data_IF_299562076735
#
_entry.id   IF_299562076735
#
_cell.length_a   1.000
_cell.length_b   1.000
_cell.length_c   1.000
_cell.angle_alpha   90.00
_cell.angle_beta   90.00
_cell.angle_gamma   90.00
#
_symmetry.space_group_name_H-M   'P 1'
#
loop_
_entity.id
_entity.type
_entity.pdbx_description
1 polymer ?
#
# COMPACT_ATOMS: atom_id res chain seq x y z
N UNK A 1 36.51 -10.73 9.76
CA UNK A 1 35.59 -10.01 8.86
C UNK A 1 34.54 -10.69 7.94
N UNK A 2 33.81 -10.56 8.14
CA UNK A 2 32.26 -11.59 7.31
C UNK A 2 32.60 -10.90 5.83
N UNK A 3 32.65 -11.56 4.63
CA UNK A 3 32.33 -11.31 3.36
C UNK A 3 31.25 -12.45 3.23
N UNK A 4 30.43 -11.73 2.03
CA UNK A 4 29.08 -11.98 1.50
C UNK A 4 29.02 -12.15 0.32
N UNK A 5 28.84 -13.08 -0.51
CA UNK A 5 28.67 -13.83 -1.80
C UNK A 5 27.37 -14.14 -2.36
N UNK A 6 26.79 -12.75 -3.18
CA UNK A 6 25.50 -13.54 -3.68
C UNK A 6 25.58 -14.30 -5.39
N UNK A 7 25.01 -14.96 -5.32
CA UNK A 7 24.75 -16.06 -6.34
C UNK A 7 23.32 -15.40 -7.44
N UNK A 8 22.76 -14.86 -8.64
CA UNK A 8 21.81 -15.38 -9.14
C UNK A 8 22.16 -16.10 -10.20
N UNK A 9 20.91 -17.04 -9.79
CA UNK A 9 20.34 -18.36 -11.59
C UNK A 9 18.78 -17.49 -11.90
N UNK A 10 19.30 -17.18 -13.54
CA UNK A 10 17.85 -16.72 -14.25
C UNK A 10 17.15 -17.97 -14.91
N UNK A 11 16.38 -17.74 -15.29
CA UNK A 11 15.48 -19.15 -16.08
C UNK A 11 15.76 -19.55 -17.18
N UNK A 12 17.13 -18.73 -17.79
CA UNK A 12 17.54 -19.05 -19.16
C UNK A 12 18.80 -20.20 -18.59
N UNK A 13 18.60 -21.26 -19.35
CA UNK A 13 20.11 -22.32 -18.43
C UNK A 13 21.01 -21.56 -19.06
N UNK A 14 21.87 -21.59 -17.73
CA UNK A 14 23.73 -21.05 -18.04
C UNK A 14 23.69 -19.89 -17.51
N UNK A 15 22.73 -18.84 -17.20
CA UNK A 15 22.64 -17.45 -16.91
C UNK A 15 23.07 -17.55 -15.32
N UNK A 16 24.48 -17.34 -15.27
CA UNK A 16 25.00 -17.19 -13.68
C UNK A 16 25.61 -15.95 -13.93
N UNK A 17 25.10 -14.95 -12.32
CA UNK A 17 25.68 -13.30 -11.92
C UNK A 17 26.06 -13.72 -10.32
N UNK A 18 27.02 -13.12 -10.57
CA UNK A 18 27.77 -13.43 -9.00
C UNK A 18 28.41 -11.45 -8.74
N UNK A 19 28.10 -11.72 -7.35
CA UNK A 19 28.53 -10.14 -6.45
C UNK A 19 29.58 -10.92 -5.32
N UNK A 20 30.78 -10.83 -5.34
CA UNK A 20 31.94 -11.74 -4.17
C UNK A 20 32.09 -10.28 -3.52
N UNK A 21 32.56 -11.06 -2.43
CA UNK A 21 32.95 -10.34 -1.30
C UNK A 21 32.62 -8.72 -0.56
N UNK A 22 31.09 -8.91 -0.57
CA UNK A 22 30.64 -7.88 0.16
C UNK A 22 30.54 -7.83 1.63
N UNK A 23 30.61 -6.68 1.74
CA UNK A 23 31.17 -6.43 3.40
C UNK A 23 29.90 -5.63 4.06
N UNK A 24 28.68 -5.33 3.40
CA UNK A 24 27.31 -4.88 3.75
C UNK A 24 26.27 -6.27 4.01
N UNK A 25 25.92 -6.53 4.37
CA UNK A 25 24.69 -7.59 4.35
C UNK A 25 23.49 -6.20 4.17
N UNK A 26 23.64 -5.36 4.52
CA UNK A 26 22.04 -4.00 4.48
C UNK A 26 22.26 -3.82 3.04
N UNK A 27 22.96 -3.57 2.19
CA UNK A 27 23.05 -3.43 0.55
C UNK A 27 22.35 -4.60 0.10
N UNK A 28 23.04 -5.99 0.40
CA UNK A 28 22.71 -6.71 -0.12
C UNK A 28 20.64 -7.06 -0.19
N UNK A 29 20.63 -6.93 1.48
CA UNK A 29 18.79 -6.78 1.82
C UNK A 29 17.99 -5.60 0.99
N UNK A 30 18.73 -4.23 0.99
CA UNK A 30 18.21 -3.28 0.27
C UNK A 30 17.71 -3.21 -1.22
N UNK A 31 19.04 -3.56 -2.07
CA UNK A 31 19.04 -3.45 -3.22
C UNK A 31 19.17 -4.37 -3.97
N UNK A 32 19.20 -6.05 -3.59
CA UNK A 32 18.30 -6.98 -3.93
C UNK A 32 17.61 -7.72 -2.99
N UNK A 33 17.61 -7.92 -2.38
CA UNK A 33 15.94 -9.39 -2.17
C UNK A 33 14.89 -8.48 -1.37
N UNK A 34 14.48 -7.49 -0.73
CA UNK A 34 13.42 -6.70 -0.72
C UNK A 34 13.10 -6.12 -1.87
N UNK A 35 13.76 -5.31 -3.13
CA UNK A 35 12.74 -5.28 -4.32
C UNK A 35 12.43 -6.35 -5.04
N UNK A 36 13.29 -7.84 -4.91
CA UNK A 36 12.72 -9.15 -5.13
C UNK A 36 11.98 -9.73 -4.65
N UNK A 37 11.68 -9.71 -3.38
CA UNK A 37 10.58 -9.81 -2.62
C UNK A 37 9.25 -9.01 -3.16
N UNK A 38 8.88 -7.74 -3.24
CA UNK A 38 8.67 -6.97 -3.48
C UNK A 38 8.05 -6.88 -5.04
N UNK A 39 8.10 -7.69 -5.91
CA UNK A 39 7.99 -7.88 -7.09
C UNK A 39 8.43 -6.40 -8.25
N UNK A 40 9.53 -5.46 -7.12
CA UNK A 40 10.36 -4.31 -8.02
C UNK A 40 11.56 -4.85 -8.89
N UNK A 41 11.69 -4.01 -9.88
CA UNK A 41 12.76 -4.01 -10.45
C UNK A 41 14.15 -4.20 -9.57
N UNK A 42 15.39 -4.64 -9.49
CA UNK A 42 16.75 -4.01 -9.03
C UNK A 42 17.52 -4.83 -9.73
N UNK A 43 19.18 -3.65 -9.56
CA UNK A 43 20.45 -3.99 -10.69
C UNK A 43 21.19 -4.93 -10.00
N UNK A 44 21.82 -6.13 -10.32
CA UNK A 44 22.95 -6.95 -9.85
C UNK A 44 23.68 -7.37 -10.67
N UNK A 45 24.81 -7.21 -10.94
CA UNK A 45 26.30 -7.39 -11.62
C UNK A 45 26.14 -6.91 -12.68
N UNK A 46 25.66 -5.68 -12.66
CA UNK A 46 25.69 -4.06 -13.81
C UNK A 46 24.16 -4.69 -14.55
N UNK A 47 23.12 -6.11 -14.44
CA UNK A 47 22.07 -6.64 -15.25
C UNK A 47 20.90 -5.62 -14.57
N UNK A 48 19.71 -5.52 -15.36
CA UNK A 48 18.69 -5.28 -14.55
C UNK A 48 18.05 -6.53 -14.21
N UNK A 49 17.36 -6.94 -13.03
CA UNK A 49 16.33 -7.86 -13.27
C UNK A 49 14.93 -8.07 -12.67
N UNK A 50 13.88 -8.57 -12.64
CA UNK A 50 12.63 -8.63 -12.16
C UNK A 50 12.33 -10.05 -11.90
N UNK A 51 11.49 -9.94 -10.90
CA UNK A 51 10.97 -11.20 -9.82
C UNK A 51 10.73 -12.84 -11.15
N UNK A 52 10.59 -12.54 -12.18
CA UNK A 52 9.86 -13.22 -13.34
C UNK A 52 11.10 -13.87 -14.32
N UNK A 53 12.40 -12.91 -13.75
CA UNK A 53 13.43 -14.04 -14.98
C UNK A 53 14.18 -15.12 -14.03
N UNK A 54 13.92 -14.68 -12.42
CA UNK A 54 14.98 -15.33 -11.41
C UNK A 54 14.58 -16.67 -11.40
N UNK A 55 15.51 -17.61 -11.09
CA UNK A 55 14.98 -18.95 -10.77
C UNK A 55 15.26 -19.29 -9.41
N UNK A 56 16.56 -18.65 -8.92
CA UNK A 56 16.57 -18.79 -7.32
C UNK A 56 18.27 -17.85 -7.49
N UNK A 57 18.19 -17.26 -5.89
CA UNK A 57 19.00 -16.96 -5.19
C UNK A 57 19.79 -17.40 -4.23
N UNK A 58 21.02 -17.18 -4.08
CA UNK A 58 21.96 -17.49 -2.90
C UNK A 58 22.77 -16.64 -2.63
N UNK A 59 22.99 -16.68 -1.25
CA UNK A 59 23.71 -15.41 -0.36
C UNK A 59 24.89 -16.31 0.41
N UNK A 60 25.82 -16.30 0.51
CA UNK A 60 27.21 -17.02 1.04
C UNK A 60 27.38 -16.07 1.77
N UNK A 61 28.06 -16.73 3.51
CA UNK A 61 29.06 -15.66 4.24
C UNK A 61 29.95 -16.79 4.47
N UNK A 62 31.19 -16.02 4.69
CA UNK A 62 32.59 -16.32 4.88
C UNK A 62 33.62 -15.89 5.33
N UNK A 63 34.37 -16.30 5.84
CA UNK A 63 35.83 -15.55 7.10
C UNK A 63 36.56 -15.30 6.12
N UNK A 64 36.80 -15.44 4.68
CA UNK A 64 38.22 -15.17 3.88
C UNK A 64 37.28 -14.43 2.47
N UNK A 65 38.16 -13.94 1.48
CA UNK A 65 37.97 -13.22 0.26
C UNK A 65 37.76 -14.68 -0.84
N UNK A 66 36.82 -14.18 -1.44
CA UNK A 66 36.95 -15.52 -2.93
C UNK A 66 38.17 -15.52 -3.56
N UNK A 67 39.02 -14.32 -3.23
CA UNK A 67 40.19 -14.83 -3.83
C UNK A 67 41.06 -15.55 -3.11
N UNK A 68 41.19 -14.87 -1.63
CA UNK A 68 41.73 -16.19 -0.79
C UNK A 68 41.42 -17.46 -0.89
N UNK A 69 40.26 -17.95 -0.74
CA UNK A 69 39.77 -19.22 -1.25
C UNK A 69 40.43 -19.95 -2.41
N UNK A 70 40.65 -19.42 -3.87
CA UNK A 70 40.86 -19.92 -5.14
C UNK A 70 42.40 -19.81 -4.65
N UNK A 71 43.61 -19.07 -4.28
CA UNK A 71 44.74 -19.46 -4.06
C UNK A 71 44.93 -20.41 -2.92
N UNK A 72 44.26 -20.56 -1.74
CA UNK A 72 44.46 -21.97 -0.87
C UNK A 72 44.06 -23.11 -1.64
N UNK A 73 43.13 -23.52 -2.56
CA UNK A 73 42.78 -24.11 -3.77
C UNK A 73 43.42 -24.50 -4.22
N UNK A 74 44.04 -23.85 -5.15
CA UNK A 74 45.47 -23.90 -6.02
C UNK A 74 46.58 -24.24 -5.13
N UNK A 75 47.12 -23.70 -4.09
CA UNK A 75 48.48 -24.37 -3.74
C UNK A 75 47.58 -25.64 -2.88
N UNK A 76 46.59 -26.27 -3.11
CA UNK A 76 46.33 -27.71 -2.56
C UNK A 76 46.51 -28.83 -3.57
N UNK A 77 46.39 -27.78 -4.70
CA UNK A 77 46.96 -28.89 -5.92
C UNK A 77 48.36 -29.17 -6.29
N UNK A 78 48.66 -30.62 -6.84
CA UNK A 78 50.30 -30.47 -7.43
C UNK A 78 50.37 -30.17 -8.34
N UNK A 79 51.76 -29.66 -7.97
CA UNK A 79 52.21 -28.41 -9.62
C UNK A 79 52.32 -29.05 -10.94
N UNK A 80 52.25 -30.51 -11.04
CA UNK A 80 51.52 -30.74 -12.59
C UNK A 80 50.44 -30.73 -12.83
N UNK A 81 49.04 -30.30 -11.55
CA UNK A 81 47.66 -30.83 -11.84
C UNK A 81 47.16 -29.57 -11.42
N UNK A 82 47.41 -28.15 -11.69
CA UNK A 82 46.94 -26.92 -10.92
C UNK A 82 46.56 -26.68 -12.35
N UNK A 83 45.24 -26.24 -11.91
CA UNK A 83 44.41 -25.60 -12.88
C UNK A 83 44.12 -24.47 -11.96
N UNK A 84 43.46 -23.14 -12.91
CA UNK A 84 42.82 -21.91 -12.27
C UNK A 84 41.74 -21.95 -11.57
N UNK A 85 41.32 -21.56 -10.32
CA UNK A 85 40.81 -21.67 -9.67
C UNK A 85 39.85 -20.37 -9.81
N UNK A 86 38.80 -20.25 -10.38
CA UNK A 86 37.83 -19.03 -10.45
C UNK A 86 37.46 -18.80 -9.14
N UNK A 87 37.57 -17.65 -8.85
CA UNK A 87 37.19 -16.88 -7.09
C UNK A 87 35.11 -17.22 -6.86
N UNK A 88 34.57 -16.82 -8.13
CA UNK A 88 33.03 -17.55 -7.79
C UNK A 88 32.73 -19.10 -7.58
N UNK A 89 33.49 -19.90 -7.62
CA UNK A 89 33.64 -21.66 -7.04
C UNK A 89 33.64 -21.25 -5.81
N UNK A 90 33.64 -20.35 -4.97
CA UNK A 90 33.58 -20.07 -3.30
C UNK A 90 32.30 -20.47 -3.03
N UNK A 91 30.88 -20.05 -3.60
CA UNK A 91 29.83 -19.86 -3.71
C UNK A 91 29.12 -21.53 -3.70
N UNK A 92 29.75 -22.55 -4.02
CA UNK A 92 29.32 -24.12 -4.38
C UNK A 92 30.43 -24.52 -2.79
N UNK A 93 31.44 -23.73 -2.43
CA UNK A 93 32.28 -24.92 -1.22
C UNK A 93 31.62 -24.47 0.36
N UNK A 94 30.65 -25.58 0.60
CA UNK A 94 30.67 -25.65 1.83
C UNK A 94 31.44 -25.45 2.71
N UNK A 95 32.95 -25.40 2.56
CA UNK A 95 34.21 -25.57 3.68
C UNK A 95 34.46 -24.34 3.45
N UNK A 96 34.01 -23.08 2.96
CA UNK A 96 34.37 -21.87 3.26
C UNK A 96 33.49 -21.15 3.62
N UNK A 97 31.93 -21.77 3.30
CA UNK A 97 30.80 -20.75 3.14
C UNK A 97 29.55 -21.22 3.97
N UNK A 98 28.97 -20.38 4.80
CA UNK A 98 27.82 -20.50 5.20
C UNK A 98 26.34 -20.24 4.44
N UNK A 99 25.16 -21.27 4.20
CA UNK A 99 24.56 -20.35 3.49
C UNK A 99 23.49 -19.52 4.23
N UNK A 100 23.64 -18.57 4.20
CA UNK A 100 22.73 -17.43 5.11
C UNK A 100 21.38 -17.17 4.16
N UNK A 101 21.05 -18.12 2.66
CA UNK A 101 19.96 -17.30 1.98
C UNK A 101 18.25 -17.42 3.02
N UNK A 102 18.28 -17.94 3.41
CA UNK A 102 16.61 -18.95 4.20
C UNK A 102 16.84 -17.65 4.92
N UNK A 103 18.38 -17.52 6.11
CA UNK A 103 17.97 -16.68 7.43
C UNK A 103 17.17 -15.16 6.61
N UNK A 104 18.18 -14.48 5.86
CA UNK A 104 17.99 -13.24 4.95
C UNK A 104 16.54 -13.07 4.00
N UNK A 105 15.73 -13.61 3.91
CA UNK A 105 14.83 -13.73 3.12
C UNK A 105 13.58 -14.35 4.44
N UNK A 106 13.52 -14.29 5.80
CA UNK A 106 12.94 -14.31 6.61
C UNK A 106 13.01 -12.88 7.44
N UNK A 107 14.10 -12.79 7.60
CA UNK A 107 14.55 -11.32 7.92
C UNK A 107 13.74 -10.19 7.32
N UNK A 108 13.93 -10.30 5.97
CA UNK A 108 13.51 -9.20 4.86
C UNK A 108 11.64 -9.10 4.37
N UNK A 109 11.58 -11.20 5.27
CA UNK A 109 9.84 -10.70 5.24
C UNK A 109 9.72 -10.50 6.23
N UNK A 110 10.48 -10.12 7.59
CA UNK A 110 9.77 -9.42 9.00
C UNK A 110 9.95 -8.44 8.62
N UNK A 111 10.88 -7.47 8.31
CA UNK A 111 10.67 -6.36 7.98
C UNK A 111 9.49 -5.62 7.05
N UNK A 112 9.40 -6.38 6.08
CA UNK A 112 7.98 -5.87 5.22
C UNK A 112 6.87 -5.99 5.89
N UNK A 113 6.77 -7.01 6.71
CA UNK A 113 5.23 -7.31 7.50
C UNK A 113 5.34 -6.34 8.98
N UNK A 114 6.99 -5.55 9.07
CA UNK A 114 6.86 -4.50 10.25
C UNK A 114 6.21 -3.27 9.88
N UNK A 115 6.71 -3.19 7.97
CA UNK A 115 6.23 -1.84 7.35
C UNK A 115 4.82 -1.69 7.22
N UNK A 116 4.06 -3.11 6.97
CA UNK A 116 2.72 -2.77 6.77
C UNK A 116 2.04 -3.14 8.32
N UNK A 117 2.47 -3.52 8.93
CA UNK A 117 1.99 -3.25 10.35
C UNK A 117 2.18 -2.53 11.02
N UNK A 118 2.40 -0.72 10.54
CA UNK A 118 2.24 0.64 11.67
C UNK A 118 1.01 0.06 12.45
N UNK A 119 0.10 0.38 13.76
CA UNK A 119 -0.13 -0.17 14.46
C UNK A 119 -1.60 0.63 14.19
N UNK A 120 -2.25 0.40 13.85
CA UNK A 120 -3.94 0.84 13.08
C UNK A 120 -4.34 1.50 14.53
N UNK A 121 -4.47 2.56 15.07
CA UNK A 121 -5.06 3.08 16.33
C UNK A 121 -6.48 2.42 15.71
N UNK A 122 -7.58 1.91 16.59
CA UNK A 122 -8.46 1.51 16.77
C UNK A 122 -9.08 2.68 15.93
N UNK A 123 -9.77 2.44 14.99
CA UNK A 123 -10.67 3.49 14.52
C UNK A 123 -11.49 4.24 15.30
N UNK A 124 -11.56 5.21 15.58
CA UNK A 124 -13.45 6.08 16.51
C UNK A 124 -14.82 5.55 16.12
N UNK A 125 -15.16 4.60 16.18
CA UNK A 125 -16.41 4.34 16.08
C UNK A 125 -17.69 5.04 16.71
N UNK A 126 -16.54 6.03 17.27
CA UNK A 126 -17.94 6.95 17.91
C UNK A 126 -18.17 8.40 17.17
N UNK A 127 -17.51 8.92 16.24
CA UNK A 127 -17.37 9.36 15.09
C UNK A 127 -18.05 8.73 13.68
N UNK A 128 -18.67 10.26 12.95
CA UNK A 128 -18.99 9.56 11.51
C UNK A 128 -18.66 10.76 10.73
N UNK A 129 -17.22 10.34 9.85
CA UNK A 129 -16.77 11.68 8.79
C UNK A 129 -18.01 12.18 7.69
N UNK A 130 -18.26 13.80 7.33
CA UNK A 130 -19.28 14.07 6.20
C UNK A 130 -18.13 14.58 6.04
N UNK A 131 -18.29 14.32 4.35
CA UNK A 131 -18.07 14.71 2.92
C UNK A 131 -19.05 15.26 2.30
N UNK A 132 -18.72 17.13 2.02
CA UNK A 132 -20.19 17.51 1.43
C UNK A 132 -19.63 18.87 0.66
N UNK A 133 -20.58 18.94 -0.37
CA UNK A 133 -19.73 20.45 -1.30
C UNK A 133 -21.14 21.50 -0.61
N UNK A 134 -21.63 22.51 -1.42
CA UNK A 134 -21.89 23.65 -1.20
C UNK A 134 -23.78 23.28 -0.63
N UNK A 135 -23.99 22.06 -1.03
CA UNK A 135 -25.54 21.78 -0.39
C UNK A 135 -25.74 21.56 0.83
N UNK A 136 -25.61 22.67 2.06
CA UNK A 136 -26.36 22.23 3.70
C UNK A 136 -27.42 22.18 3.96
N UNK A 137 -28.58 21.56 2.86
CA UNK A 137 -29.24 21.31 3.60
C UNK A 137 -28.91 19.91 3.83
N UNK A 138 -28.55 19.25 2.69
CA UNK A 138 -27.77 17.97 2.72
C UNK A 138 -26.96 17.40 3.65
N UNK A 139 -25.90 18.63 3.89
CA UNK A 139 -24.99 18.48 4.76
C UNK A 139 -26.02 18.24 6.20
N UNK A 140 -26.77 19.39 6.14
CA UNK A 140 -27.06 19.55 7.88
C UNK A 140 -28.42 18.01 8.03
N UNK A 141 -28.95 17.63 6.99
CA UNK A 141 -29.55 16.47 7.12
C UNK A 141 -28.94 15.17 7.40
N UNK A 142 -27.78 15.03 6.74
CA UNK A 142 -26.86 13.77 7.29
C UNK A 142 -26.13 14.10 8.65
N UNK A 143 -25.71 14.91 8.92
CA UNK A 143 -25.25 15.46 10.49
C UNK A 143 -26.19 15.36 11.34
N UNK A 144 -28.26 15.39 11.04
CA UNK A 144 -28.82 15.08 11.85
C UNK A 144 -29.08 13.61 12.32
N UNK A 145 -28.68 13.17 11.53
CA UNK A 145 -29.16 11.48 10.97
C UNK A 145 -28.02 10.67 12.08
N UNK A 146 -26.87 11.38 11.77
CA UNK A 146 -25.53 10.72 12.45
C UNK A 146 -26.45 10.80 14.22
N UNK A 147 -26.27 12.47 14.21
CA UNK A 147 -26.74 12.83 16.47
C UNK A 147 -27.77 12.11 16.73
N UNK A 148 -28.33 11.88 15.52
CA UNK A 148 -29.91 11.40 16.45
C UNK A 148 -29.44 9.79 16.49
N UNK A 149 -28.28 9.27 16.21
CA UNK A 149 -28.26 7.43 16.70
C UNK A 149 -27.08 7.87 17.78
N UNK A 150 -26.89 9.11 17.98
CA UNK A 150 -25.51 9.19 19.25
C UNK A 150 -24.54 8.95 18.60
N UNK A 151 -23.86 9.70 17.72
CA UNK A 151 -22.68 9.36 17.43
C UNK A 151 -22.30 11.14 16.96
N UNK A 152 -20.89 11.27 16.46
CA UNK A 152 -20.33 12.63 16.47
C UNK A 152 -20.13 13.33 15.01
N UNK A 153 -20.99 13.53 14.30
CA UNK A 153 -20.68 13.84 12.99
C UNK A 153 -19.43 14.71 13.00
N UNK A 154 -18.45 14.70 12.28
CA UNK A 154 -17.53 14.99 11.77
C UNK A 154 -17.21 16.10 10.30
N UNK A 155 -17.44 17.00 9.90
CA UNK A 155 -17.61 18.10 8.57
C UNK A 155 -16.23 18.61 9.31
N UNK A 156 -14.99 18.43 7.90
CA UNK A 156 -14.50 19.03 7.71
C UNK A 156 -14.07 20.48 7.79
N UNK A 157 -15.55 21.65 7.24
CA UNK A 157 -14.97 22.90 6.92
C UNK A 157 -15.55 23.53 8.24
N UNK A 158 -15.76 23.24 9.10
CA UNK A 158 -16.34 23.18 10.15
C UNK A 158 -15.23 23.44 11.06
N UNK A 159 -14.49 22.86 11.14
CA UNK A 159 -12.76 22.31 12.16
C UNK A 159 -12.21 23.82 11.64
N UNK A 160 -11.68 24.10 12.98
CA UNK A 160 -10.64 25.16 12.64
C UNK A 160 -9.50 25.05 12.01
N UNK A 161 -9.10 26.03 11.07
CA UNK A 161 -7.89 26.09 10.05
C UNK A 161 -6.67 26.05 11.17
N UNK A 162 -6.52 26.79 12.21
CA UNK A 162 -5.13 26.89 13.01
C UNK A 162 -3.73 26.80 11.61
N UNK A 163 -4.07 27.08 10.73
CA UNK A 163 -2.93 27.23 9.49
C UNK A 163 -2.58 25.93 8.78
N UNK A 164 -3.86 24.68 9.30
CA UNK A 164 -3.17 23.89 8.43
C UNK A 164 -4.05 23.84 6.93
N UNK A 165 -3.84 22.97 6.32
CA UNK A 165 -4.23 22.82 4.60
C UNK A 165 -5.36 21.68 4.68
N UNK A 166 -6.20 21.65 3.77
CA UNK A 166 -7.02 21.07 3.79
C UNK A 166 -6.71 19.32 4.04
N UNK A 167 -5.31 18.73 3.44
CA UNK A 167 -5.07 17.29 3.38
C UNK A 167 -4.80 17.29 5.23
N UNK A 168 -3.99 18.41 5.80
CA UNK A 168 -3.44 18.59 6.90
C UNK A 168 -5.01 17.94 8.05
N UNK A 169 -5.85 19.19 8.04
CA UNK A 169 -7.30 18.68 8.58
C UNK A 169 -7.92 17.06 8.18
N UNK A 170 -7.63 16.75 6.94
CA UNK A 170 -8.86 15.19 6.79
C UNK A 170 -7.66 14.44 7.38
N UNK A 171 -6.70 14.38 7.41
CA UNK A 171 -5.42 13.59 8.18
C UNK A 171 -5.58 13.53 9.83
N UNK A 172 -5.78 14.60 10.48
CA UNK A 172 -6.04 14.92 11.50
C UNK A 172 -7.78 14.34 12.26
N UNK A 173 -8.57 14.25 11.03
CA UNK A 173 -10.02 14.57 11.74
C UNK A 173 -10.64 12.83 10.93
N UNK A 174 -9.75 12.21 10.13
CA UNK A 174 -10.12 10.80 9.37
C UNK A 174 -9.79 9.51 10.38
N UNK A 175 -9.90 9.16 11.72
CA UNK A 175 -9.47 8.16 12.38
C UNK A 175 -11.05 7.75 13.02
N UNK A 176 -11.68 7.42 11.98
CA UNK A 176 -13.14 7.82 12.10
C UNK A 176 -13.68 5.92 11.64
N UNK A 177 -14.34 5.06 11.93
CA UNK A 177 -14.95 3.66 11.27
C UNK A 177 -15.99 3.76 10.22
N UNK A 178 -16.13 4.64 9.96
CA UNK A 178 -16.97 4.63 9.05
C UNK A 178 -17.33 6.36 8.11
N UNK A 179 -17.51 6.94 6.99
CA UNK A 179 -17.69 7.75 6.38
C UNK A 179 -19.14 7.62 5.61
N UNK A 180 -19.62 9.18 5.40
CA UNK A 180 -20.78 9.73 4.47
C UNK A 180 -20.20 10.82 3.49
N UNK A 181 -20.73 10.43 2.21
CA UNK A 181 -20.09 11.30 0.51
C UNK A 181 -20.85 12.01 0.29
N UNK A 182 -21.46 13.05 0.45
CA UNK A 182 -22.74 13.56 -0.10
C UNK A 182 -22.25 14.13 -1.39
N UNK A 183 -23.24 13.49 -2.60
CA UNK A 183 -23.07 13.27 -4.03
C UNK A 183 -23.98 14.43 -4.39
N UNK A 184 -23.61 15.76 -4.39
CA UNK A 184 -24.92 16.81 -4.70
C UNK A 184 -24.07 17.93 -6.27
N UNK A 185 -25.22 18.33 -7.02
CA UNK A 185 -24.48 18.99 -7.62
C UNK A 185 -24.15 20.49 -7.47
N UNK A 186 -23.17 20.16 -7.40
CA UNK A 186 -22.72 21.98 -7.29
C UNK A 186 -21.92 22.29 -7.87
N UNK A 187 -20.99 21.25 -8.80
CA UNK A 187 -20.43 21.51 -10.10
C UNK A 187 -21.08 21.61 -11.36
N UNK A 188 -20.64 21.25 -12.13
CA UNK A 188 -20.56 21.08 -13.92
C UNK A 188 -19.73 20.28 -14.56
N UNK A 189 -19.82 19.18 -15.50
CA UNK A 189 -18.30 19.08 -16.18
C UNK A 189 -18.95 18.33 -17.18
N UNK A 190 -17.92 18.15 -18.49
CA UNK A 190 -18.32 16.97 -19.41
C UNK A 190 -16.71 16.33 -19.60
N UNK A 191 -16.85 15.09 -20.35
CA UNK A 191 -15.23 14.73 -21.13
C UNK A 191 -15.34 15.65 -22.26
N UNK A 192 -13.91 15.62 -22.51
CA UNK A 192 -13.37 16.30 -23.55
C UNK A 192 -14.00 16.06 -25.24
N UNK A 193 -14.17 16.43 -25.99
CA UNK A 193 -15.28 16.39 -27.23
C UNK A 193 -16.54 16.25 -26.97
N UNK A 194 -17.09 16.24 -25.84
CA UNK A 194 -18.78 16.18 -25.51
C UNK A 194 -19.48 17.40 -25.28
N UNK A 195 -19.38 18.39 -26.33
CA UNK A 195 -19.75 19.18 -26.79
C UNK A 195 -21.15 19.60 -25.66
N UNK A 196 -22.16 19.12 -25.49
CA UNK A 196 -23.51 19.14 -24.91
C UNK A 196 -23.63 18.37 -24.39
N UNK A 197 -23.05 17.86 -23.68
CA UNK A 197 -23.16 16.69 -22.55
C UNK A 197 -22.82 17.41 -21.13
N UNK A 198 -22.78 18.60 -20.97
CA UNK A 198 -22.86 18.99 -19.68
C UNK A 198 -23.69 18.42 -18.76
N UNK A 199 -22.72 18.14 -17.56
CA UNK A 199 -23.39 17.02 -16.44
C UNK A 199 -23.44 17.97 -15.42
N UNK A 200 -24.36 18.06 -14.14
CA UNK A 200 -24.00 18.31 -12.50
C UNK A 200 -23.03 17.45 -12.73
N UNK A 201 -22.34 17.58 -11.13
CA UNK A 201 -21.07 17.00 -10.76
C UNK A 201 -21.38 17.28 -8.98
N UNK A 202 -20.40 16.28 -8.49
CA UNK A 202 -20.06 16.41 -6.89
C UNK A 202 -18.71 17.73 -6.96
N UNK A 203 -18.58 18.61 -6.15
CA UNK A 203 -17.73 19.42 -6.22
C UNK A 203 -16.30 18.77 -6.35
N UNK A 204 -14.97 19.08 -7.03
CA UNK A 204 -13.90 18.24 -7.13
C UNK A 204 -13.02 17.86 -5.82
N UNK A 205 -13.52 18.59 -4.49
CA UNK A 205 -12.76 18.35 -3.31
C UNK A 205 -13.29 17.36 -2.80
N UNK A 206 -14.92 16.91 -3.07
CA UNK A 206 -15.72 15.60 -2.81
C UNK A 206 -15.14 14.61 -2.72
N UNK A 207 -14.61 14.34 -4.39
CA UNK A 207 -14.25 13.50 -4.86
C UNK A 207 -12.77 13.21 -4.75
N UNK A 208 -12.02 14.36 -4.44
CA UNK A 208 -10.72 14.29 -3.93
C UNK A 208 -10.97 12.82 -2.22
N UNK A 209 -11.53 13.25 -1.42
CA UNK A 209 -11.93 13.25 0.04
C UNK A 209 -12.55 11.83 0.23
N UNK A 210 -13.37 11.58 -0.84
CA UNK A 210 -14.04 9.89 -1.08
C UNK A 210 -12.34 9.69 -1.39
N UNK A 211 -11.74 9.82 -2.34
CA UNK A 211 -11.10 8.52 -2.70
C UNK A 211 -9.64 8.38 -1.72
N UNK A 212 -9.34 9.79 -0.83
CA UNK A 212 -8.65 9.43 0.33
C UNK A 212 -9.17 8.71 1.14
N UNK A 213 -10.75 8.65 1.90
CA UNK A 213 -11.23 8.08 2.86
C UNK A 213 -11.19 6.62 2.19
N UNK A 214 -11.33 5.85 0.95
CA UNK A 214 -11.44 4.36 0.41
C UNK A 214 -10.08 4.17 0.96
N UNK A 215 -9.10 5.10 0.94
CA UNK A 215 -7.63 4.80 0.86
C UNK A 215 -7.29 4.37 2.23
N UNK A 216 -7.74 5.37 2.92
CA UNK A 216 -7.63 5.10 4.48
C UNK A 216 -8.38 4.27 5.16
N UNK A 217 -9.73 4.62 5.43
CA UNK A 217 -10.60 3.72 6.09
C UNK A 217 -10.90 2.10 5.38
N UNK A 218 -11.12 2.16 4.27
CA UNK A 218 -11.32 1.26 3.23
C UNK A 218 -12.81 1.30 2.33
N UNK A 219 -12.94 0.77 1.08
CA UNK A 219 -14.20 1.07 0.70
C UNK A 219 -15.28 0.72 1.50
N UNK A 220 -15.53 -0.88 2.09
CA UNK A 220 -16.69 -1.09 3.13
C UNK A 220 -17.09 -0.05 3.86
N UNK A 221 -16.39 0.95 3.79
CA UNK A 221 -16.44 2.42 5.15
C UNK A 221 -16.77 3.26 4.75
N UNK A 222 -17.40 3.32 3.99
CA UNK A 222 -17.76 4.76 2.80
C UNK A 222 -18.38 4.51 2.54
N UNK A 223 -20.24 5.45 2.54
CA UNK A 223 -21.15 5.54 1.84
C UNK A 223 -21.38 7.07 0.95
N UNK A 224 -21.53 6.42 -0.23
CA UNK A 224 -22.07 8.15 -1.24
C UNK A 224 -23.57 8.06 -1.16
N UNK A 225 -24.06 9.37 -0.84
CA UNK A 225 -25.14 9.82 -0.61
C UNK A 225 -25.34 10.61 -2.26
N UNK A 226 -26.11 10.34 -3.10
CA UNK A 226 -26.74 10.93 -4.03
C UNK A 226 -27.65 11.44 -4.16
N UNK A 227 -28.15 12.98 -4.27
CA UNK A 227 -28.96 13.87 -4.54
C UNK A 227 -29.25 14.15 -6.00
N UNK A 228 -30.11 13.68 -6.65
CA UNK A 228 -30.53 14.21 -7.86
C UNK A 228 -29.90 13.42 -8.83
N UNK A 229 -29.83 14.14 -10.01
CA UNK A 229 -28.84 13.30 -11.25
C UNK A 229 -27.10 13.78 -11.59
N UNK A 230 -26.43 13.45 -11.11
CA UNK A 230 -25.12 13.94 -10.52
C UNK A 230 -23.78 12.56 -11.23
N UNK A 231 -23.54 13.36 -11.66
CA UNK A 231 -21.98 12.46 -12.37
C UNK A 231 -21.57 11.70 -10.92
N UNK A 232 -21.33 10.12 -11.41
CA UNK A 232 -20.24 9.48 -9.96
C UNK A 232 -19.13 8.88 -11.27
N UNK A 233 -17.78 8.98 -10.63
CA UNK A 233 -17.23 8.14 -10.99
C UNK A 233 -17.32 6.29 -11.34
N UNK A 234 -16.90 6.20 -12.70
CA UNK A 234 -16.98 5.22 -13.33
C UNK A 234 -16.41 3.66 -12.52
N UNK A 235 -15.28 4.27 -12.28
CA UNK A 235 -14.18 3.27 -11.75
C UNK A 235 -13.88 2.71 -10.41
N UNK A 236 -15.21 2.90 -9.57
CA UNK A 236 -15.16 2.69 -7.87
C UNK A 236 -16.41 1.59 -7.69
N UNK A 237 -15.68 0.45 -7.96
CA UNK A 237 -16.38 -0.86 -8.14
C UNK A 237 -16.29 -1.55 -6.42
N UNK A 238 -17.57 -1.36 -5.59
CA UNK A 238 -17.54 -2.08 -4.54
C UNK A 238 -17.61 -0.96 -3.28
N UNK A 239 -17.93 0.53 -4.29
CA UNK A 239 -18.27 1.62 -3.00
C UNK A 239 -20.12 1.57 -3.31
N UNK A 240 -20.57 1.91 -1.74
CA UNK A 240 -22.61 1.32 -2.12
C UNK A 240 -22.68 3.17 -2.55
N UNK A 241 -23.34 3.18 -3.37
CA UNK A 241 -24.10 4.31 -3.74
C UNK A 241 -25.73 4.41 -3.30
N UNK A 242 -26.33 5.42 -2.67
CA UNK A 242 -27.33 5.56 -1.80
C UNK A 242 -28.14 6.82 -2.53
N UNK A 243 -29.30 6.40 -2.95
CA UNK A 243 -30.01 7.59 -3.73
C UNK A 243 -30.92 8.16 -2.29
N UNK A 244 -30.39 10.06 -2.35
CA UNK A 244 -30.63 10.66 -0.86
C UNK A 244 -31.99 11.21 -1.86
N UNK A 245 -33.30 10.37 -0.99
CA UNK A 245 -34.65 10.66 -1.55
C UNK A 245 -34.80 11.01 -0.62
N UNK A 246 -36.45 12.29 -0.89
CA UNK A 246 -36.57 12.96 -0.28
C UNK A 246 -37.93 12.13 0.67
N UNK A 247 -38.10 10.75 1.00
CA UNK A 247 -39.02 9.82 1.48
C UNK A 247 -37.92 9.46 2.55
N UNK A 248 -37.19 9.79 3.11
CA UNK A 248 -36.02 9.57 4.15
C UNK A 248 -35.35 7.76 4.00
N UNK A 249 -35.71 7.33 3.26
CA UNK A 249 -35.20 6.19 2.73
C UNK A 249 -33.72 5.64 3.13
N UNK A 250 -33.05 6.56 2.61
CA UNK A 250 -31.41 6.31 2.60
C UNK A 250 -31.10 6.50 3.99
N UNK A 251 -31.62 6.85 5.23
CA UNK A 251 -31.34 6.83 6.60
C UNK A 251 -31.28 5.54 6.61
N UNK A 252 -31.91 5.08 6.43
CA UNK A 252 -32.19 2.99 6.97
C UNK A 252 -31.29 2.32 5.90
N UNK A 253 -30.60 2.90 5.12
CA UNK A 253 -30.08 2.06 4.18
C UNK A 253 -28.41 2.43 4.55
N UNK A 254 -28.18 3.61 5.43
CA UNK A 254 -26.77 3.69 5.37
C UNK A 254 -26.85 3.53 7.47
N UNK A 255 -27.72 3.63 7.92
CA UNK A 255 -28.02 2.81 8.58
C UNK A 255 -27.06 1.15 9.11
N UNK A 256 -27.70 0.34 8.12
CA UNK A 256 -27.42 -1.07 7.94
C UNK A 256 -26.01 -0.99 7.78
N UNK A 257 -25.67 0.08 6.84
CA UNK A 257 -24.21 -0.41 6.17
C UNK A 257 -22.87 0.14 7.48
N UNK A 258 -23.55 1.43 8.26
CA UNK A 258 -22.87 1.56 9.31
C UNK A 258 -22.91 0.43 10.77
N UNK A 259 -23.79 -0.56 10.90
CA UNK A 259 -24.05 -1.81 11.24
C UNK A 259 -22.74 -2.40 10.93
N UNK A 260 -23.33 -2.41 9.87
CA UNK A 260 -21.92 -3.85 8.79
C UNK A 260 -20.19 -3.39 9.60
N UNK A 261 -20.39 -2.17 9.40
CA UNK A 261 -18.94 -1.65 9.51
C UNK A 261 -18.62 -1.83 11.18
N UNK A 262 -19.66 -2.41 11.65
CA UNK A 262 -20.12 -2.65 13.35
C UNK A 262 -19.68 -1.05 14.06
N UNK A 263 -20.46 -0.01 13.68
CA UNK A 263 -21.12 1.10 14.54
C UNK A 263 -22.39 -0.13 15.49
N UNK A 264 -22.32 0.41 16.79
CA UNK A 264 -23.49 -0.08 17.65
C UNK A 264 -25.00 1.20 17.15
N UNK A 265 -25.56 0.94 15.66
CA UNK A 265 -26.65 1.59 15.22
C UNK A 265 -28.18 1.09 15.79
N UNK A 266 -28.74 1.93 16.53
CA UNK A 266 -30.47 1.39 16.76
C UNK A 266 -31.14 1.90 15.73
N UNK A 267 -31.27 0.64 14.27
CA UNK A 267 -32.21 1.13 13.49
C UNK A 267 -33.69 1.17 13.67
N UNK A 268 -34.08 1.55 14.92
CA UNK A 268 -35.28 1.62 15.36
C UNK A 268 -35.47 3.09 15.61
N UNK A 269 -34.32 4.38 15.96
CA UNK A 269 -33.98 5.35 15.94
C UNK A 269 -34.32 6.21 14.63
N UNK A 270 -34.38 5.85 13.39
CA UNK A 270 -34.74 5.69 12.07
C UNK A 270 -35.88 6.44 11.64
#
# INVERSE_FOLDING_TARGET
MAYYHVFIETNNPGERYYELDKTDLSEIKEEVILPYMQGLNFVFDGYFFNQTQVKRIVIKESACTSEDYADREWMKSSPESRMYIYPENIVGKNEYTTDITRSIFKECKGLLKKATSKPKVPMDKSKVFIVHGHDDAAKEAAARFVENLGFKAIILHEQASSGNTIIEKIEANSNVGFAIVLYTPCDEGRPKGEENQLKPRARQNVIFEHGYLIGKIGRKNVSALVKGDVETPNDISGVVYIKMDEADSWKYAVGKEMEACGYDVDLNKI
#
